data_IF_913979516149
#
_entry.id   IF_913979516149
#
_cell.length_a   1.000
_cell.length_b   1.000
_cell.length_c   1.000
_cell.angle_alpha   90.00
_cell.angle_beta   90.00
_cell.angle_gamma   90.00
#
_symmetry.space_group_name_H-M   'P 1'
#
loop_
_entity.id
_entity.type
_entity.pdbx_description
1 polymer ?
#
# COMPACT_ATOMS: atom_id res chain seq x y z
N UNK A 1 4.18 -0.81 19.37
CA UNK A 1 3.95 -0.12 18.50
C UNK A 1 4.36 0.07 16.93
N UNK A 2 5.71 1.52 17.61
CA UNK A 2 6.63 1.66 16.59
C UNK A 2 7.68 0.92 15.91
N UNK A 3 7.85 -0.19 16.46
CA UNK A 3 8.57 -1.16 15.71
C UNK A 3 7.73 -2.19 15.12
N UNK A 4 6.32 -1.81 14.77
CA UNK A 4 5.53 -2.50 13.63
C UNK A 4 5.25 -1.70 12.93
N UNK A 5 5.71 -0.48 12.93
CA UNK A 5 5.39 0.55 12.00
C UNK A 5 6.90 0.63 11.61
N UNK A 6 8.44 0.60 11.62
CA UNK A 6 9.40 0.55 11.64
C UNK A 6 9.33 -0.69 10.31
N UNK A 7 9.14 -1.32 10.35
CA UNK A 7 9.02 -2.74 9.54
C UNK A 7 8.23 -2.82 8.71
N UNK A 8 6.91 -2.37 9.35
CA UNK A 8 5.79 -2.37 7.99
C UNK A 8 6.25 -1.10 6.42
N UNK A 9 6.77 -0.16 7.13
CA UNK A 9 7.10 1.00 6.52
C UNK A 9 8.22 0.91 5.55
N UNK A 10 9.28 0.61 6.56
CA UNK A 10 10.50 -0.10 5.71
C UNK A 10 10.72 -1.37 4.89
N UNK A 11 10.00 -2.26 4.98
CA UNK A 11 10.66 -3.35 4.09
C UNK A 11 8.98 -4.06 3.58
N UNK A 12 7.95 -3.69 4.49
CA UNK A 12 6.64 -4.15 3.12
C UNK A 12 6.16 -3.08 2.55
N UNK A 13 6.32 -1.88 2.57
CA UNK A 13 5.73 -1.09 1.56
C UNK A 13 6.19 -1.03 0.41
N UNK A 14 7.80 -0.66 0.30
CA UNK A 14 8.06 -0.85 -1.15
C UNK A 14 8.05 -1.59 -1.45
N UNK A 15 8.19 -3.04 -1.16
CA UNK A 15 8.01 -4.82 -1.69
C UNK A 15 6.66 -4.55 -2.35
N UNK A 16 5.58 -4.44 -1.74
CA UNK A 16 4.08 -4.40 -1.66
C UNK A 16 3.97 -3.33 -3.03
N UNK A 17 4.37 -2.02 -3.21
CA UNK A 17 4.02 -1.18 -4.05
C UNK A 17 5.09 -1.76 -5.51
N UNK A 18 6.09 -2.25 -5.18
CA UNK A 18 7.01 -2.70 -6.76
C UNK A 18 6.22 -3.80 -6.84
N UNK A 19 5.59 -4.83 -6.51
CA UNK A 19 4.52 -5.67 -6.79
C UNK A 19 3.37 -5.61 -7.39
N UNK A 20 3.02 -4.50 -7.11
CA UNK A 20 2.09 -3.78 -7.72
C UNK A 20 1.92 -2.78 -9.06
N UNK A 21 3.38 -2.53 -8.86
CA UNK A 21 4.16 -2.14 -10.20
C UNK A 21 4.46 -2.82 -11.43
N UNK A 22 5.07 -4.03 -10.84
CA UNK A 22 5.71 -5.03 -11.33
C UNK A 22 4.63 -5.70 -12.17
N UNK A 23 3.52 -6.00 -11.64
CA UNK A 23 2.25 -6.32 -12.10
C UNK A 23 1.73 -5.81 -13.84
N UNK A 24 1.56 -6.55 -14.94
CA UNK A 24 1.26 -6.51 -16.33
C UNK A 24 -0.01 -5.61 -15.93
N UNK A 25 -0.77 -4.60 -16.66
CA UNK A 25 -2.10 -3.97 -16.38
C UNK A 25 -2.99 -5.09 -17.14
N UNK A 26 -3.55 -5.50 -16.06
CA UNK A 26 -5.02 -6.22 -15.89
C UNK A 26 -5.62 -6.88 -14.27
N UNK A 27 -6.48 -8.00 -14.33
CA UNK A 27 -7.30 -8.63 -13.17
C UNK A 27 -6.09 -8.68 -11.99
N UNK A 28 -5.09 -9.03 -11.94
CA UNK A 28 -3.89 -9.20 -11.47
C UNK A 28 -3.27 -8.36 -10.56
N UNK A 29 -3.42 -7.24 -11.05
CA UNK A 29 -3.21 -5.77 -10.87
C UNK A 29 -4.06 -4.91 -10.15
N UNK A 30 -5.65 -5.18 -9.96
CA UNK A 30 -6.87 -4.56 -9.85
C UNK A 30 -7.08 -5.33 -8.35
N UNK A 31 -7.01 -6.94 -8.55
CA UNK A 31 -6.67 -7.63 -7.46
C UNK A 31 -5.71 -7.06 -6.50
N UNK A 32 -4.70 -7.02 -7.00
CA UNK A 32 -3.76 -6.60 -5.57
C UNK A 32 -3.78 -4.93 -5.08
N UNK A 33 -4.17 -4.26 -6.08
CA UNK A 33 -5.42 -2.51 -5.87
C UNK A 33 -6.04 -2.70 -4.64
N UNK A 34 -6.84 -4.07 -4.69
CA UNK A 34 -8.00 -4.16 -3.62
C UNK A 34 -7.20 -4.75 -2.44
N UNK A 35 -6.16 -5.92 -2.64
CA UNK A 35 -5.70 -6.02 -1.31
C UNK A 35 -5.22 -4.97 -0.59
N UNK A 36 -4.57 -3.61 -1.28
CA UNK A 36 -3.87 -2.68 -0.70
C UNK A 36 -4.57 -2.05 0.11
N UNK A 37 -5.90 -1.70 -0.77
CA UNK A 37 -7.19 -0.93 -0.07
C UNK A 37 -8.15 -1.54 1.39
N UNK A 38 -7.79 -2.99 1.43
CA UNK A 38 -8.37 -3.44 2.80
C UNK A 38 -7.43 -3.65 3.47
N UNK A 39 -6.13 -3.60 3.10
CA UNK A 39 -5.38 -3.52 3.89
C UNK A 39 -5.01 -1.92 5.01
N UNK A 40 -5.09 -1.03 3.96
CA UNK A 40 -4.93 0.63 4.54
C UNK A 40 -6.30 0.59 4.92
N UNK A 41 -7.35 -0.12 5.66
CA UNK A 41 -8.32 0.32 5.67
C UNK A 41 -8.60 -0.58 7.71
N UNK A 42 -7.34 -1.70 7.94
CA UNK A 42 -7.01 -2.03 8.51
C UNK A 42 -5.87 -1.22 9.80
N UNK A 43 -5.62 -0.14 8.89
CA UNK A 43 -4.73 0.36 9.64
C UNK A 43 -4.95 1.44 10.84
N UNK A 44 -5.01 1.54 12.11
CA UNK A 44 -5.40 2.32 12.88
C UNK A 44 -4.39 3.49 13.35
N UNK A 45 -3.23 3.75 13.00
CA UNK A 45 -2.74 4.57 13.14
C UNK A 45 -2.80 5.85 11.60
N UNK A 46 -2.96 6.96 12.17
CA UNK A 46 -3.54 8.04 10.95
C UNK A 46 -2.60 8.28 10.30
N UNK A 47 -1.09 8.62 10.62
CA UNK A 47 -0.28 8.96 9.87
C UNK A 47 -0.11 7.60 8.99
N UNK A 48 0.31 7.14 9.38
CA UNK A 48 0.66 5.90 8.31
C UNK A 48 -0.47 5.85 7.08
N UNK A 49 -1.86 5.88 7.87
CA UNK A 49 -2.71 5.72 7.05
C UNK A 49 -2.95 6.97 5.78
N UNK A 50 -2.62 8.40 6.36
CA UNK A 50 -2.49 9.61 5.69
C UNK A 50 -1.29 9.42 4.36
N UNK A 51 -0.23 8.66 4.99
CA UNK A 51 0.47 8.40 4.12
C UNK A 51 1.02 7.76 3.17
N UNK A 52 0.14 6.66 3.37
CA UNK A 52 0.01 5.23 2.63
C UNK A 52 -1.15 6.01 1.46
N UNK A 53 -1.86 6.52 1.63
CA UNK A 53 -3.04 7.20 0.54
C UNK A 53 -2.48 7.53 -0.21
N UNK A 54 -1.66 8.98 0.22
CA UNK A 54 -0.92 10.17 -0.35
C UNK A 54 0.21 9.24 -1.48
N UNK A 55 1.06 7.91 -0.92
CA UNK A 55 1.63 7.09 -1.58
C UNK A 55 0.79 6.25 -3.34
N UNK A 56 -0.30 5.88 -2.52
CA UNK A 56 -1.22 5.12 -3.51
C UNK A 56 -2.01 6.26 -4.25
N UNK A 57 -2.18 7.65 -4.29
CA UNK A 57 -2.42 8.47 -4.97
C UNK A 57 -1.65 8.66 -5.88
N UNK A 58 -0.49 9.12 -5.36
CA UNK A 58 1.02 9.62 -6.85
C UNK A 58 1.24 8.08 -7.55
N UNK A 59 1.29 7.20 -7.24
CA UNK A 59 1.16 5.96 -7.94
C UNK A 59 -0.01 5.88 -8.37
N UNK A 60 -1.14 6.87 -8.96
CA UNK A 60 -2.47 6.51 -9.88
C UNK A 60 -2.98 4.91 -8.95
N UNK A 61 -3.17 4.38 -7.87
CA UNK A 61 -3.54 3.25 -7.25
C UNK A 61 -4.72 3.40 -6.97
N UNK A 62 -4.90 4.72 -6.00
CA UNK A 62 -6.37 4.87 -5.39
C UNK A 62 -6.62 5.89 -6.92
N UNK A 63 -6.38 5.71 -7.46
CA UNK A 63 -8.01 6.81 -8.87
C UNK A 63 -9.12 6.66 -8.45
#
# INVERSE_FOLDING_TARGET
IYTMLDGWIRESLPEFLNNVLSLAPGTERDEAKRILKNRMETLTDPNVKRTLYAVCRSLQILN
#
